data_IF_091914591834
#
_entry.id   IF_091914591834
#
_cell.length_a   1.000
_cell.length_b   1.000
_cell.length_c   1.000
_cell.angle_alpha   90.00
_cell.angle_beta   90.00
_cell.angle_gamma   90.00
#
_symmetry.space_group_name_H-M   'P 1'
#
loop_
_entity.id
_entity.type
_entity.pdbx_description
1 polymer ?
#
# COMPACT_ATOMS: atom_id res chain seq x y z
N UNK A 1 -36.91 -12.53 -74.45
CA UNK A 1 -35.68 -11.90 -73.83
C UNK A 1 -35.78 -11.39 -72.55
N UNK A 2 -34.98 -11.03 -71.91
CA UNK A 2 -34.43 -11.32 -70.39
C UNK A 2 -35.29 -10.33 -69.41
N UNK A 3 -35.97 -11.03 -68.58
CA UNK A 3 -36.94 -10.35 -67.28
C UNK A 3 -35.33 -9.82 -66.48
N UNK A 4 -35.65 -8.79 -65.91
CA UNK A 4 -34.94 -8.00 -65.40
C UNK A 4 -35.53 -8.22 -63.59
N UNK A 5 -34.78 -8.59 -62.89
CA UNK A 5 -35.51 -8.75 -61.20
C UNK A 5 -34.71 -7.65 -61.00
N UNK A 6 -34.82 -6.51 -60.22
CA UNK A 6 -33.97 -5.50 -59.42
C UNK A 6 -34.59 -6.58 -57.93
N UNK A 7 -33.60 -6.96 -57.48
CA UNK A 7 -32.75 -7.81 -55.99
C UNK A 7 -32.29 -6.12 -55.32
N UNK A 8 -33.17 -5.49 -54.45
CA UNK A 8 -32.63 -4.22 -53.70
C UNK A 8 -32.41 -4.86 -52.21
N UNK A 9 -31.34 -5.38 -51.98
CA UNK A 9 -30.57 -5.37 -50.96
C UNK A 9 -30.32 -4.60 -49.74
N UNK A 10 -31.01 -4.81 -48.76
CA UNK A 10 -31.11 -4.24 -47.96
C UNK A 10 -30.01 -4.38 -46.99
N UNK A 11 -29.11 -3.19 -46.81
CA UNK A 11 -27.72 -2.93 -46.36
C UNK A 11 -28.23 -2.52 -44.31
N UNK A 12 -28.54 -3.75 -43.74
CA UNK A 12 -28.62 -3.65 -42.43
C UNK A 12 -27.33 -2.85 -41.96
N UNK A 13 -28.11 -1.58 -41.55
CA UNK A 13 -26.44 -1.06 -40.56
C UNK A 13 -26.56 -1.70 -39.44
N UNK A 14 -25.62 -2.22 -39.49
CA UNK A 14 -25.06 -3.14 -38.15
C UNK A 14 -24.16 -1.44 -37.40
N UNK A 15 -25.19 -0.86 -36.21
CA UNK A 15 -24.64 -0.21 -35.07
C UNK A 15 -23.08 -0.59 -35.26
N UNK A 16 -22.31 -0.50 -35.72
CA UNK A 16 -20.89 -0.61 -34.61
C UNK A 16 -20.89 0.20 -33.15
N UNK A 17 -21.09 -0.17 -32.40
CA UNK A 17 -20.72 0.25 -30.86
C UNK A 17 -19.32 0.74 -31.55
N UNK A 18 -18.84 2.09 -30.44
CA UNK A 18 -17.33 2.13 -31.03
C UNK A 18 -16.69 1.34 -30.24
N UNK A 19 -15.66 0.60 -31.01
CA UNK A 19 -14.61 0.07 -30.30
C UNK A 19 -13.39 1.00 -29.70
N UNK A 20 -14.07 1.51 -28.39
CA UNK A 20 -12.92 2.40 -27.92
C UNK A 20 -13.36 3.07 -26.59
N UNK A 21 -13.66 1.44 -25.97
CA UNK A 21 -14.04 1.91 -24.42
C UNK A 21 -13.51 0.09 -23.25
N UNK A 22 -13.08 -0.23 -23.82
CA UNK A 22 -12.57 -2.15 -23.52
C UNK A 22 -11.66 -2.19 -22.17
N UNK A 23 -11.00 -1.04 -21.95
CA UNK A 23 -9.74 -1.78 -21.20
C UNK A 23 -9.95 -0.84 -19.68
N UNK A 24 -10.74 0.15 -19.14
CA UNK A 24 -11.11 0.55 -17.80
C UNK A 24 -11.93 -0.55 -16.96
N UNK A 25 -12.07 -1.10 -15.98
CA UNK A 25 -12.47 -1.46 -14.92
C UNK A 25 -13.86 -0.80 -14.53
N UNK A 26 -14.99 -1.20 -14.69
CA UNK A 26 -15.99 -1.18 -14.15
C UNK A 26 -16.02 -1.30 -12.55
N UNK A 27 -15.25 -2.02 -11.67
CA UNK A 27 -15.32 -1.59 -10.03
C UNK A 27 -14.44 -2.62 -9.46
N UNK A 28 -13.57 -1.61 -8.26
CA UNK A 28 -12.49 -2.33 -8.03
C UNK A 28 -12.82 -2.84 -6.49
N UNK A 29 -12.61 -4.10 -6.26
CA UNK A 29 -12.60 -4.30 -4.89
C UNK A 29 -11.67 -3.76 -3.30
N UNK A 30 -12.13 -3.36 -2.71
CA UNK A 30 -12.01 -2.52 -1.54
C UNK A 30 -11.51 -3.82 -0.38
N UNK A 31 -12.63 -4.55 -0.25
CA UNK A 31 -12.67 -5.45 1.06
C UNK A 31 -13.73 -6.71 0.60
N UNK A 32 -12.96 -7.67 1.41
CA UNK A 32 -13.83 -8.94 1.33
C UNK A 32 -13.99 -9.21 2.74
N UNK A 33 -15.10 -9.74 3.35
CA UNK A 33 -15.63 -10.63 4.48
C UNK A 33 -16.29 -11.68 4.46
N UNK A 34 -15.48 -13.18 4.77
CA UNK A 34 -16.38 -14.44 4.44
C UNK A 34 -15.80 -14.56 2.75
N UNK A 35 -16.25 -16.07 2.51
CA UNK A 35 -16.40 -16.62 1.39
C UNK A 35 -17.26 -15.43 0.18
N UNK A 36 -16.43 -15.42 -1.12
CA UNK A 36 -17.13 -14.20 -1.92
C UNK A 36 -16.56 -14.59 -3.08
N UNK A 37 -17.36 -15.25 -4.21
CA UNK A 37 -16.47 -15.16 -5.81
C UNK A 37 -17.03 -14.57 -6.39
N UNK A 38 -16.09 -14.26 -7.47
CA UNK A 38 -16.37 -13.25 -8.89
C UNK A 38 -16.28 -14.49 -10.18
N UNK A 39 -16.59 -14.35 -10.86
CA UNK A 39 -17.17 -14.66 -12.04
C UNK A 39 -16.96 -13.25 -13.62
N UNK A 40 -15.39 -13.65 -13.61
CA UNK A 40 -15.52 -12.45 -15.23
C UNK A 40 -16.00 -13.09 -16.57
N UNK A 41 -16.91 -12.47 -16.80
CA UNK A 41 -16.89 -12.91 -18.36
C UNK A 41 -18.35 -14.01 -18.73
N UNK A 42 -18.20 -14.60 -17.71
CA UNK A 42 -19.51 -15.78 -17.66
C UNK A 42 -18.41 -17.11 -17.21
N UNK A 43 -16.77 -16.96 -17.04
CA UNK A 43 -16.14 -17.80 -17.02
C UNK A 43 -16.47 -18.64 -15.99
N UNK A 44 -15.17 -19.14 -15.37
CA UNK A 44 -15.86 -19.97 -13.78
C UNK A 44 -15.71 -19.41 -12.69
N UNK A 45 -16.26 -19.46 -11.53
CA UNK A 45 -16.10 -18.97 -9.96
C UNK A 45 -15.10 -19.08 -9.53
N UNK A 46 -14.23 -18.54 -8.97
CA UNK A 46 -12.93 -18.16 -8.35
C UNK A 46 -12.88 -17.45 -7.45
N UNK A 47 -12.27 -17.48 -6.60
CA UNK A 47 -12.10 -16.74 -5.11
C UNK A 47 -11.65 -15.75 -5.15
N UNK A 48 -12.86 -14.43 -4.81
CA UNK A 48 -12.77 -12.81 -4.95
C UNK A 48 -11.07 -12.70 -4.42
N UNK A 49 -10.58 -11.84 -4.53
CA UNK A 49 -9.67 -10.74 -3.66
C UNK A 49 -9.77 -9.14 -3.65
N UNK A 50 -8.92 -8.77 -2.99
CA UNK A 50 -8.66 -7.32 -2.23
C UNK A 50 -8.11 -6.78 -3.86
N UNK A 51 -8.22 -5.65 -4.41
CA UNK A 51 -7.83 -4.88 -5.56
C UNK A 51 -7.97 -5.88 -6.62
N UNK A 52 -8.62 -6.52 -7.06
CA UNK A 52 -9.28 -6.77 -7.83
C UNK A 52 -10.32 -5.86 -8.79
N UNK A 53 -10.08 -5.76 -10.38
CA UNK A 53 -10.81 -5.20 -10.95
C UNK A 53 -11.79 -5.85 -11.84
N UNK A 54 -12.98 -5.94 -11.81
CA UNK A 54 -14.00 -6.56 -12.27
C UNK A 54 -14.34 -5.08 -13.13
N UNK A 55 -14.69 -6.04 -14.25
CA UNK A 55 -15.80 -5.43 -15.32
C UNK A 55 -16.99 -5.61 -15.69
N UNK A 56 -17.56 -5.07 -16.59
CA UNK A 56 -18.69 -4.71 -16.53
C UNK A 56 -19.75 -6.06 -16.84
N UNK A 57 -20.49 -6.68 -17.07
CA UNK A 57 -21.12 -7.99 -16.92
C UNK A 57 -20.58 -9.03 -15.60
N UNK A 58 -19.66 -8.82 -15.06
CA UNK A 58 -18.57 -9.66 -14.11
C UNK A 58 -20.14 -10.02 -13.08
N UNK A 59 -19.48 -11.05 -12.30
CA UNK A 59 -21.01 -11.22 -11.20
C UNK A 59 -20.20 -11.68 -10.16
N UNK A 60 -20.64 -11.19 -9.08
CA UNK A 60 -19.80 -11.42 -7.71
C UNK A 60 -20.76 -11.81 -6.91
N UNK A 61 -20.48 -13.27 -6.15
CA UNK A 61 -21.27 -13.59 -5.25
C UNK A 61 -20.99 -14.04 -3.71
N UNK A 62 -21.34 -13.19 -3.01
CA UNK A 62 -21.06 -14.09 -1.67
C UNK A 62 -21.70 -15.01 -1.24
N UNK A 63 -21.04 -15.88 -0.05
CA UNK A 63 -21.70 -16.88 0.57
C UNK A 63 -22.62 -16.17 1.80
N UNK A 64 -22.57 -17.38 2.55
CA UNK A 64 -23.74 -17.06 4.03
C UNK A 64 -23.03 -15.37 5.03
N UNK A 65 -23.76 -14.71 4.79
CA UNK A 65 -22.99 -13.75 5.68
C UNK A 65 -21.84 -12.91 4.99
N UNK A 66 -21.57 -13.46 4.22
CA UNK A 66 -19.92 -12.83 3.32
C UNK A 66 -20.34 -11.23 2.78
N UNK A 67 -19.74 -10.05 2.49
CA UNK A 67 -19.65 -9.17 2.05
C UNK A 67 -18.69 -9.07 1.27
N UNK A 68 -18.73 -8.18 -0.16
CA UNK A 68 -17.93 -7.57 -0.67
C UNK A 68 -18.19 -5.95 -0.69
N UNK A 69 -16.73 -5.04 -0.66
CA UNK A 69 -17.37 -3.78 -0.78
C UNK A 69 -16.44 -3.45 -2.15
N UNK A 70 -17.23 -2.87 -2.87
CA UNK A 70 -16.98 -2.62 -4.28
C UNK A 70 -16.73 -0.90 -4.54
N UNK A 71 -16.00 -0.30 -5.32
CA UNK A 71 -15.48 1.11 -5.84
C UNK A 71 -16.08 0.62 -7.46
N UNK A 72 -16.49 2.21 -7.80
CA UNK A 72 -16.26 2.33 -8.85
C UNK A 72 -16.00 3.60 -9.49
N UNK A 73 -16.04 4.12 -10.72
CA UNK A 73 -15.01 4.76 -11.38
C UNK A 73 -15.82 6.02 -10.71
N UNK A 74 -17.16 6.24 -10.69
CA UNK A 74 -17.53 7.33 -10.24
C UNK A 74 -17.75 7.86 -9.07
N UNK A 75 -16.91 7.05 -7.90
CA UNK A 75 -17.00 7.22 -6.83
C UNK A 75 -17.91 6.41 -5.74
N UNK A 76 -18.97 6.13 -6.79
CA UNK A 76 -19.48 5.45 -5.80
C UNK A 76 -19.78 4.12 -5.32
N UNK A 77 -19.71 3.60 -3.58
CA UNK A 77 -19.82 2.34 -3.26
C UNK A 77 -20.99 1.38 -3.10
N UNK A 78 -20.70 -0.05 -3.26
CA UNK A 78 -21.66 -0.61 -3.27
C UNK A 78 -20.62 -1.54 -2.66
N UNK A 79 -21.75 -2.22 -1.76
CA UNK A 79 -22.04 -3.32 -0.66
C UNK A 79 -22.38 -4.40 -1.11
N UNK A 80 -22.12 -5.13 -1.16
CA UNK A 80 -22.77 -6.51 -2.02
C UNK A 80 -22.70 -7.77 -1.18
N UNK A 81 -23.83 -7.94 -0.98
CA UNK A 81 -24.48 -9.26 0.24
C UNK A 81 -24.81 -10.36 -0.28
N UNK A 82 -25.51 -10.05 -1.37
CA UNK A 82 -25.96 -10.72 -2.36
C UNK A 82 -25.85 -10.56 -4.13
N UNK A 83 -25.83 -11.96 -4.49
CA UNK A 83 -25.89 -12.59 -6.03
C UNK A 83 -25.36 -10.65 -6.85
N UNK A 84 -24.65 -10.49 -7.35
CA UNK A 84 -24.87 -9.18 -7.53
C UNK A 84 -24.04 -9.28 -9.09
N UNK A 85 -24.43 -8.42 -10.47
CA UNK A 85 -23.78 -8.29 -11.25
C UNK A 85 -23.27 -6.62 -11.59
N UNK A 86 -21.72 -6.45 -11.77
CA UNK A 86 -21.46 -5.55 -12.04
C UNK A 86 -21.79 -4.70 -13.23
N UNK A 87 -22.46 -3.72 -12.82
CA UNK A 87 -23.03 -2.58 -14.36
C UNK A 87 -21.71 -1.80 -14.65
N UNK A 88 -22.21 -1.37 -15.41
CA UNK A 88 -21.03 -0.20 -16.53
C UNK A 88 -21.33 0.94 -15.44
N UNK A 89 -20.08 1.39 -15.21
CA UNK A 89 -20.28 2.82 -14.74
C UNK A 89 -20.87 4.12 -14.83
N UNK A 90 -22.04 4.65 -14.15
CA UNK A 90 -22.79 5.62 -14.13
C UNK A 90 -22.76 6.85 -13.73
N UNK A 91 -22.55 8.30 -14.50
CA UNK A 91 -22.62 9.16 -14.08
C UNK A 91 -20.71 9.39 -14.28
N UNK A 92 -21.05 10.87 -13.83
CA UNK A 92 -19.66 12.00 -13.42
C UNK A 92 -19.69 12.22 -11.79
N UNK A 93 -18.95 11.46 -11.17
CA UNK A 93 -18.73 11.59 -9.52
C UNK A 93 -17.26 12.28 -9.36
N UNK A 94 -16.62 12.12 -7.74
CA UNK A 94 -15.61 11.75 -7.13
C UNK A 94 -14.99 10.64 -7.79
N UNK A 95 -13.66 10.85 -8.73
CA UNK A 95 -13.27 9.86 -9.36
C UNK A 95 -11.79 9.94 -8.74
N UNK A 96 -11.27 10.83 -7.93
CA UNK A 96 -9.58 11.09 -7.46
C UNK A 96 -9.37 9.75 -6.73
N UNK A 97 -10.13 9.35 -5.78
CA UNK A 97 -9.73 8.00 -5.16
C UNK A 97 -9.42 6.75 -5.72
N UNK A 98 -10.32 6.64 -6.95
CA UNK A 98 -10.64 5.24 -7.66
C UNK A 98 -9.65 5.71 -8.35
N UNK A 99 -8.79 6.39 -9.04
CA UNK A 99 -7.59 6.92 -10.42
C UNK A 99 -6.52 6.49 -9.26
N UNK A 100 -6.07 6.68 -8.30
CA UNK A 100 -5.01 6.55 -7.27
C UNK A 100 -5.20 5.73 -6.68
N UNK A 101 -6.02 4.76 -6.13
CA UNK A 101 -5.98 3.21 -6.35
C UNK A 101 -5.24 2.25 -7.44
N UNK A 102 -6.40 2.97 -8.88
CA UNK A 102 -5.52 2.03 -9.78
C UNK A 102 -4.13 2.08 -10.06
N UNK A 103 -3.69 3.46 -10.17
CA UNK A 103 -2.50 4.07 -10.39
C UNK A 103 -1.33 3.39 -9.48
N UNK A 104 -1.44 2.95 -8.30
CA UNK A 104 -0.71 2.84 -7.41
C UNK A 104 -0.73 0.89 -7.88
N UNK A 105 -1.92 0.33 -7.89
CA UNK A 105 -1.78 -0.98 -8.62
C UNK A 105 -1.09 -0.99 -9.91
N UNK A 106 -1.23 -0.25 -10.90
CA UNK A 106 -0.81 -0.26 -11.73
C UNK A 106 1.12 -0.09 -11.77
N UNK A 107 1.22 1.18 -11.15
CA UNK A 107 2.94 1.12 -11.03
C UNK A 107 3.39 -0.15 -10.01
N UNK A 108 2.63 -0.16 -9.27
CA UNK A 108 3.24 -2.18 -8.49
C UNK A 108 3.38 -2.67 -9.54
N UNK A 109 2.48 -3.42 -10.59
CA UNK A 109 2.28 -4.20 -11.58
C UNK A 109 3.79 -4.28 -12.12
N UNK A 110 3.93 -2.61 -12.53
CA UNK A 110 4.87 -2.12 -13.54
C UNK A 110 6.66 -2.24 -12.82
N UNK A 111 6.38 -2.19 -11.88
CA UNK A 111 7.68 -2.24 -11.33
C UNK A 111 8.39 -3.88 -11.44
N UNK A 112 9.26 -3.59 -12.47
CA UNK A 112 10.11 -4.92 -12.58
C UNK A 112 10.89 -5.16 -11.27
N UNK A 113 10.88 -6.24 -11.03
CA UNK A 113 11.34 -6.73 -9.78
C UNK A 113 12.81 -6.92 -10.19
N UNK A 114 13.85 -6.67 -10.93
CA UNK A 114 14.85 -6.57 -11.10
C UNK A 114 15.90 -5.24 -11.19
N UNK A 115 14.55 -4.22 -11.13
CA UNK A 115 15.23 -2.80 -11.68
C UNK A 115 15.08 -2.26 -10.35
N UNK A 116 14.16 -1.97 -10.05
CA UNK A 116 13.50 -1.21 -8.53
C UNK A 116 14.31 -1.80 -7.02
N UNK A 117 15.55 -1.12 -7.03
CA UNK A 117 16.29 -0.94 -5.72
C UNK A 117 17.34 -2.30 -5.00
N UNK A 118 17.85 -2.26 -6.19
CA UNK A 118 19.55 -3.02 -5.53
C UNK A 118 19.61 -1.94 -4.65
N UNK A 119 19.25 -0.49 -5.02
CA UNK A 119 20.20 0.45 -4.00
C UNK A 119 20.41 0.78 -2.62
N UNK A 120 21.39 -0.07 -2.56
CA UNK A 120 22.39 -0.01 -1.00
C UNK A 120 21.41 -0.25 0.12
N UNK A 121 20.77 -0.84 0.61
CA UNK A 121 19.67 -1.56 2.04
C UNK A 121 21.20 -2.45 2.22
N UNK A 122 21.48 -2.00 3.49
CA UNK A 122 22.58 -2.66 4.41
C UNK A 122 22.18 -4.14 4.83
N UNK A 123 22.63 -5.00 3.98
CA UNK A 123 22.14 -6.56 4.41
C UNK A 123 22.52 -6.69 5.43
N UNK A 124 21.46 -6.37 6.79
CA UNK A 124 22.72 -7.23 8.31
C UNK A 124 23.59 -8.19 7.87
N UNK A 125 24.27 -7.94 7.56
CA UNK A 125 25.20 -9.93 7.82
C UNK A 125 25.15 -9.89 8.97
N UNK A 126 25.10 -11.26 8.67
CA UNK A 126 24.70 -12.39 10.20
C UNK A 126 25.74 -12.08 11.16
N UNK A 127 25.68 -11.69 12.34
CA UNK A 127 26.50 -11.20 13.45
C UNK A 127 27.16 -9.93 13.16
N UNK A 128 26.52 -8.92 12.60
CA UNK A 128 27.03 -7.83 12.65
C UNK A 128 25.58 -6.81 13.21
N UNK A 129 26.24 -6.02 13.67
CA UNK A 129 24.84 -5.06 14.48
C UNK A 129 24.59 -3.46 13.17
N UNK A 130 23.18 -3.83 13.14
CA UNK A 130 22.70 -2.67 11.88
C UNK A 130 21.60 -1.90 12.50
N UNK A 131 21.26 -0.83 11.87
CA UNK A 131 20.19 -0.02 12.55
C UNK A 131 18.82 0.00 11.83
N UNK A 132 18.12 -0.54 12.02
CA UNK A 132 16.52 -1.38 11.68
C UNK A 132 15.72 -0.40 11.46
N UNK A 133 15.50 0.67 12.28
CA UNK A 133 14.15 1.74 12.88
C UNK A 133 14.61 2.93 13.27
N UNK A 134 14.22 4.10 12.68
CA UNK A 134 13.66 4.65 11.76
C UNK A 134 14.37 4.33 10.59
N UNK A 135 14.54 4.11 9.33
CA UNK A 135 15.09 3.82 8.42
C UNK A 135 15.97 5.05 7.57
N UNK A 136 17.05 5.08 6.97
CA UNK A 136 17.39 6.17 6.01
C UNK A 136 16.34 6.36 5.34
N UNK A 137 16.25 7.73 5.35
CA UNK A 137 14.76 8.59 4.34
C UNK A 137 13.72 8.40 4.51
N UNK A 138 13.07 7.77 5.49
CA UNK A 138 11.65 7.53 5.50
C UNK A 138 11.22 8.65 6.09
N UNK A 139 10.21 8.97 5.83
CA UNK A 139 9.63 9.58 6.80
C UNK A 139 8.31 8.87 7.53
N UNK A 140 8.25 9.54 9.10
CA UNK A 140 7.05 8.44 10.25
C UNK A 140 6.61 9.74 10.67
N UNK A 141 5.13 9.51 11.10
CA UNK A 141 3.95 10.36 11.78
C UNK A 141 4.45 10.23 13.33
N UNK A 142 4.75 9.20 14.12
CA UNK A 142 4.77 9.62 15.45
C UNK A 142 5.97 10.76 15.73
N UNK A 143 5.69 11.57 16.77
CA UNK A 143 6.71 12.95 16.99
C UNK A 143 7.56 11.82 18.44
N UNK A 144 7.21 10.57 18.48
CA UNK A 144 7.53 9.81 19.91
C UNK A 144 7.98 8.76 19.20
N UNK A 145 9.11 8.41 18.37
CA UNK A 145 9.41 7.11 17.89
C UNK A 145 10.03 6.27 18.46
N UNK A 146 10.37 5.11 18.12
CA UNK A 146 11.21 3.83 18.37
C UNK A 146 12.12 3.80 17.78
N UNK A 147 13.23 3.62 18.29
CA UNK A 147 14.17 2.69 17.56
C UNK A 147 14.71 1.61 17.89
N UNK A 148 15.57 0.95 17.07
CA UNK A 148 15.47 -0.58 16.82
C UNK A 148 16.83 -0.63 16.16
N UNK A 149 17.63 -1.72 16.44
CA UNK A 149 19.11 -2.29 15.86
C UNK A 149 19.06 -3.86 16.31
N UNK A 150 19.54 -4.42 15.34
CA UNK A 150 20.58 -5.80 15.95
C UNK A 150 21.71 -5.67 16.51
N UNK A 151 20.88 -6.79 17.66
CA UNK A 151 22.06 -7.00 19.13
C UNK A 151 23.29 -7.61 18.39
N UNK A 152 24.60 -6.76 19.18
CA UNK A 152 25.91 -7.87 19.28
C UNK A 152 26.28 -8.30 20.63
N UNK A 153 26.08 -9.43 20.82
CA UNK A 153 26.41 -10.03 22.10
C UNK A 153 27.53 -9.49 23.28
N UNK A 154 26.70 -9.27 24.04
CA UNK A 154 27.06 -9.03 25.95
C UNK A 154 28.19 -7.45 25.32
N UNK A 155 27.13 -6.26 24.33
CA UNK A 155 27.73 -5.32 24.32
C UNK A 155 26.58 -4.52 24.53
N UNK A 156 26.62 -3.19 25.07
CA UNK A 156 25.85 -2.49 26.06
C UNK A 156 25.34 -1.18 24.38
N UNK A 157 24.93 -0.01 24.50
CA UNK A 157 24.71 0.59 23.77
C UNK A 157 24.18 1.87 23.69
N UNK A 158 24.93 3.00 23.27
CA UNK A 158 24.02 4.52 23.38
C UNK A 158 23.49 4.80 22.45
N UNK A 159 22.79 5.91 22.06
CA UNK A 159 22.31 5.93 20.65
C UNK A 159 22.67 7.80 20.89
N UNK A 160 22.75 8.15 19.55
CA UNK A 160 22.50 9.82 18.92
C UNK A 160 21.58 10.25 18.29
N UNK A 161 20.84 11.04 18.90
CA UNK A 161 19.71 11.56 18.08
C UNK A 161 19.82 12.80 18.01
N UNK A 162 19.69 13.48 16.44
CA UNK A 162 20.32 15.42 16.54
C UNK A 162 19.64 15.72 14.80
N UNK A 163 19.23 16.61 15.31
CA UNK A 163 18.26 17.27 14.96
C UNK A 163 18.83 17.78 13.33
N UNK A 164 18.81 17.57 11.87
CA UNK A 164 19.72 18.23 11.12
C UNK A 164 20.30 19.43 10.83
N UNK A 165 19.20 20.37 11.28
CA UNK A 165 19.61 21.66 10.59
C UNK A 165 20.02 22.63 11.58
N UNK A 166 20.55 21.82 12.56
CA UNK A 166 21.50 22.98 13.99
C UNK A 166 21.10 22.13 14.80
N UNK A 167 20.38 21.02 15.55
CA UNK A 167 20.31 20.58 16.71
C UNK A 167 21.74 20.31 16.93
N UNK A 168 21.91 20.17 18.41
CA UNK A 168 22.46 19.81 19.40
C UNK A 168 22.67 18.19 19.21
N UNK A 169 23.73 17.25 19.09
CA UNK A 169 23.50 15.56 19.20
C UNK A 169 23.10 15.35 20.61
N UNK A 170 22.53 14.63 21.10
CA UNK A 170 21.80 14.06 21.94
C UNK A 170 22.32 13.08 22.45
N UNK A 171 22.45 12.07 23.70
CA UNK A 171 22.63 11.07 23.88
C UNK A 171 21.93 10.68 24.89
N UNK A 172 21.58 9.04 24.92
CA UNK A 172 20.69 8.69 25.47
C UNK A 172 21.78 6.96 25.59
N UNK A 173 21.95 6.62 27.64
CA UNK A 173 22.09 5.37 27.77
C UNK A 173 20.80 4.52 27.27
N UNK A 174 21.09 3.31 26.83
CA UNK A 174 20.03 1.81 26.40
C UNK A 174 20.67 0.89 27.30
N UNK A 175 21.96 0.81 27.93
CA UNK A 175 22.18 -0.76 28.16
C UNK A 175 22.11 -1.39 27.46
N UNK A 176 21.97 -2.95 27.57
CA UNK A 176 22.00 -3.75 27.12
C UNK A 176 20.69 -4.53 25.74
N UNK A 177 19.61 -3.07 26.09
CA UNK A 177 18.45 -3.27 24.57
C UNK A 177 18.66 -2.44 23.24
N UNK A 178 17.66 -3.64 22.82
CA UNK A 178 17.89 -2.95 21.27
C UNK A 178 17.03 -2.08 20.38
N UNK A 179 16.41 -1.63 21.75
CA UNK A 179 15.20 -1.16 21.59
C UNK A 179 14.57 0.05 22.25
N UNK A 180 14.29 1.43 21.54
CA UNK A 180 14.48 2.26 22.73
C UNK A 180 13.23 3.35 22.36
N UNK A 181 12.14 3.45 22.38
CA UNK A 181 11.39 4.91 22.72
C UNK A 181 11.94 5.92 23.00
N UNK A 182 11.64 7.40 22.04
CA UNK A 182 12.07 8.38 22.49
C UNK A 182 10.79 8.81 24.22
N UNK A 183 11.12 9.26 24.60
CA UNK A 183 10.82 9.54 26.21
C UNK A 183 9.82 10.53 26.07
N UNK A 184 8.66 9.89 27.14
CA UNK A 184 7.93 11.90 26.99
C UNK A 184 8.16 12.81 28.12
N UNK A 185 9.23 12.72 28.69
CA UNK A 185 9.93 13.62 29.57
C UNK A 185 10.38 14.67 28.79
N UNK A 186 10.75 14.15 27.50
CA UNK A 186 11.51 15.58 26.81
C UNK A 186 10.66 15.85 25.96
N UNK A 187 11.06 17.34 24.95
CA UNK A 187 10.09 18.06 24.34
C UNK A 187 10.08 17.55 22.97
N UNK A 188 8.73 17.53 22.42
CA UNK A 188 8.35 16.55 21.37
C UNK A 188 9.47 16.71 19.80
N UNK A 189 9.90 16.08 19.17
CA UNK A 189 10.31 15.89 17.90
C UNK A 189 9.83 17.61 17.16
N UNK A 190 9.89 17.62 16.30
CA UNK A 190 9.24 18.97 15.60
C UNK A 190 9.06 18.30 14.56
N UNK A 191 7.59 18.75 13.96
CA UNK A 191 6.94 18.17 12.71
C UNK A 191 7.59 18.69 11.65
N UNK A 192 8.23 18.18 10.31
CA UNK A 192 8.89 18.22 9.46
C UNK A 192 10.19 18.51 9.34
N UNK A 193 10.90 18.55 10.43
CA UNK A 193 12.16 18.21 10.78
C UNK A 193 12.78 17.19 10.31
N UNK A 194 13.75 17.22 9.63
CA UNK A 194 14.76 15.90 9.47
C UNK A 194 15.51 15.63 11.36
N UNK A 195 16.06 14.30 11.07
CA UNK A 195 16.77 13.61 12.36
C UNK A 195 17.69 13.07 11.98
N UNK A 196 18.62 12.98 12.38
CA UNK A 196 19.71 12.15 12.42
C UNK A 196 20.15 10.93 13.39
N UNK A 197 19.76 9.53 13.15
CA UNK A 197 20.44 8.57 14.56
C UNK A 197 21.53 7.67 14.25
N UNK A 198 22.40 7.58 15.39
CA UNK A 198 22.82 6.33 15.07
C UNK A 198 23.21 5.68 16.55
N UNK A 199 23.51 4.72 16.71
CA UNK A 199 23.54 3.66 17.99
C UNK A 199 25.48 3.36 18.11
N UNK A 200 26.04 3.99 19.09
CA UNK A 200 27.26 3.53 19.85
C UNK A 200 27.44 2.29 20.09
N UNK A 201 28.09 1.16 19.49
CA UNK A 201 28.55 -0.14 20.15
C UNK A 201 29.34 -0.39 20.89
N UNK A 202 28.96 -0.45 22.57
CA UNK A 202 29.69 -1.02 23.96
C UNK A 202 30.07 0.62 24.07
N UNK A 203 29.47 1.88 24.08
CA UNK A 203 29.07 3.03 24.44
C UNK A 203 29.81 4.36 23.43
N UNK A 204 30.03 5.35 23.78
CA UNK A 204 30.58 6.38 23.20
C UNK A 204 32.29 6.31 23.59
N UNK A 205 32.54 5.85 24.57
CA UNK A 205 34.02 6.22 25.02
C UNK A 205 34.93 4.93 24.29
N UNK A 206 34.59 4.09 24.02
CA UNK A 206 35.26 3.09 23.83
C UNK A 206 34.01 2.48 22.28
N UNK A 207 33.10 2.48 21.71
CA UNK A 207 32.30 2.05 20.80
C UNK A 207 32.59 2.84 19.62
N UNK A 208 32.33 2.17 18.37
CA UNK A 208 32.53 2.52 17.02
C UNK A 208 30.66 2.83 16.37
N UNK A 209 30.47 4.48 16.37
CA UNK A 209 28.94 4.29 15.59
C UNK A 209 28.79 2.97 14.96
N UNK A 210 27.74 3.31 14.41
CA UNK A 210 27.06 2.97 13.28
C UNK A 210 26.90 3.31 12.04
N UNK A 211 26.97 3.25 11.03
CA UNK A 211 26.67 4.31 9.73
C UNK A 211 24.91 4.95 10.23
N UNK A 212 25.25 6.38 10.25
CA UNK A 212 24.07 7.10 10.56
C UNK A 212 23.06 7.01 9.81
N UNK A 213 21.51 7.14 9.92
CA UNK A 213 20.33 7.11 9.48
C UNK A 213 19.58 8.65 9.61
N UNK A 214 18.98 8.86 8.48
CA UNK A 214 18.29 10.19 9.09
C UNK A 214 16.79 9.60 8.78
N UNK A 215 15.89 10.35 9.37
CA UNK A 215 14.23 10.25 9.04
C UNK A 215 13.71 11.45 9.37
N UNK A 216 12.76 11.73 8.61
CA UNK A 216 11.78 12.99 8.40
C UNK A 216 10.99 12.79 9.19
N UNK A 217 10.38 13.45 10.60
CA UNK A 217 8.57 13.63 11.04
C UNK A 217 7.90 14.22 10.02
N UNK A 218 6.75 13.76 9.74
CA UNK A 218 5.55 14.31 8.64
C UNK A 218 5.25 15.66 9.39
N UNK A 219 5.21 16.21 8.13
CA UNK A 219 5.09 17.80 8.79
C UNK A 219 3.48 18.41 8.64
N UNK A 220 3.21 19.36 9.37
CA UNK A 220 1.58 20.11 9.45
C UNK A 220 0.78 20.20 8.32
N UNK A 221 1.18 20.49 6.99
CA UNK A 221 0.69 20.74 5.87
C UNK A 221 0.72 19.02 5.43
N UNK A 222 1.33 18.62 5.24
CA UNK A 222 1.23 16.70 4.94
C UNK A 222 0.16 16.07 6.03
N UNK A 223 0.34 15.85 7.53
CA UNK A 223 -0.99 15.65 7.99
C UNK A 223 -2.48 16.07 8.16
N UNK A 224 -2.24 17.42 7.86
CA UNK A 224 -3.72 18.39 6.91
C UNK A 224 -4.25 17.50 5.67
N UNK A 225 -3.42 17.13 4.65
CA UNK A 225 -3.38 16.15 3.54
C UNK A 225 -4.03 15.05 4.02
N UNK A 226 -2.90 14.32 4.94
CA UNK A 226 -3.43 12.89 5.49
C UNK A 226 -4.90 12.60 5.54
N UNK A 227 -5.28 13.74 6.44
CA UNK A 227 -6.48 14.18 7.47
C UNK A 227 -7.72 14.48 6.39
N UNK A 228 -7.43 15.12 5.24
CA UNK A 228 -8.45 15.36 3.95
C UNK A 228 -8.93 14.01 3.45
N UNK A 229 -7.50 13.75 3.24
CA UNK A 229 -7.72 12.24 2.57
C UNK A 229 -8.69 11.17 3.49
N UNK A 230 -8.64 11.05 4.84
CA UNK A 230 -9.36 10.32 5.57
C UNK A 230 -10.47 10.64 5.77
N UNK A 231 -11.00 12.05 5.60
CA UNK A 231 -12.20 12.31 5.42
C UNK A 231 -12.68 12.22 4.35
N UNK A 232 -11.91 11.95 2.92
CA UNK A 232 -12.36 11.93 1.41
C UNK A 232 -13.09 10.57 1.39
N UNK A 233 -12.69 9.64 2.22
CA UNK A 233 -12.75 8.06 2.67
C UNK A 233 -14.01 8.15 3.28
N UNK A 234 -14.16 8.92 4.41
CA UNK A 234 -15.09 8.97 5.00
C UNK A 234 -16.71 9.47 4.57
N UNK A 235 -16.26 9.98 3.45
CA UNK A 235 -17.58 10.94 2.91
C UNK A 235 -17.98 9.60 1.32
N UNK A 236 -17.19 8.97 0.90
CA UNK A 236 -17.50 7.87 0.38
C UNK A 236 -18.22 6.91 1.33
N UNK A 237 -18.81 6.89 2.79
CA UNK A 237 -19.20 5.89 3.15
C UNK A 237 -18.24 5.13 3.96
N UNK A 238 -16.98 5.16 4.14
CA UNK A 238 -15.92 4.01 4.00
C UNK A 238 -15.29 4.24 5.32
N UNK A 239 -15.05 3.30 6.11
CA UNK A 239 -14.27 3.28 7.71
C UNK A 239 -12.83 3.35 7.08
N UNK A 240 -11.98 4.41 7.04
CA UNK A 240 -10.96 4.66 6.42
C UNK A 240 -9.58 3.05 7.52
N UNK A 241 -10.07 2.60 8.60
CA UNK A 241 -9.57 1.74 9.08
C UNK A 241 -10.21 0.25 9.03
N UNK A 242 -11.16 -0.21 8.31
CA UNK A 242 -12.00 -1.08 8.06
C UNK A 242 -12.27 -1.25 6.30
N UNK A 243 -13.41 -0.80 5.93
CA UNK A 243 -13.75 -1.23 4.51
C UNK A 243 -12.62 -0.67 3.14
N UNK A 244 -12.81 0.94 3.88
CA UNK A 244 -11.30 1.94 3.28
C UNK A 244 -9.78 1.71 3.58
N UNK A 245 -9.48 0.40 4.11
CA UNK A 245 -8.06 0.12 4.34
C UNK A 245 -7.26 -0.14 3.14
N UNK A 246 -7.78 -0.07 2.39
CA UNK A 246 -7.02 -0.18 0.87
C UNK A 246 -6.78 1.19 0.40
N UNK A 247 -7.24 1.97 0.48
CA UNK A 247 -7.29 3.20 -0.02
C UNK A 247 -6.25 4.52 0.80
N UNK A 248 -6.41 3.62 2.57
CA UNK A 248 -5.86 4.43 3.04
C UNK A 248 -4.16 3.71 3.31
N UNK A 249 -4.61 2.53 2.63
CA UNK A 249 -2.63 2.06 2.66
C UNK A 249 -2.00 2.81 1.23
N UNK A 250 -2.62 3.18 -0.04
CA UNK A 250 -2.44 4.23 -1.21
C UNK A 250 -2.28 5.32 -0.79
N UNK A 251 -2.77 6.00 0.23
CA UNK A 251 -2.34 7.35 0.85
C UNK A 251 -1.37 7.19 1.57
N UNK A 252 -1.18 6.40 2.17
CA UNK A 252 0.26 6.47 3.05
C UNK A 252 1.18 6.32 2.51
N UNK A 253 1.21 5.26 1.15
CA UNK A 253 2.37 5.16 0.00
C UNK A 253 2.59 6.69 -0.29
N UNK A 254 1.46 6.82 -0.54
CA UNK A 254 1.84 8.84 -1.35
C UNK A 254 2.22 9.62 -0.36
N UNK A 255 2.03 9.70 1.01
CA UNK A 255 2.94 10.34 1.82
C UNK A 255 4.07 9.73 2.46
N UNK A 256 4.53 8.41 1.89
CA UNK A 256 6.28 8.08 2.24
C UNK A 256 5.69 7.63 3.47
N UNK A 257 4.28 7.66 4.04
CA UNK A 257 4.46 6.36 5.23
C UNK A 257 4.05 5.37 5.24
N UNK A 258 5.48 5.03 5.01
CA UNK A 258 5.77 3.09 4.51
C UNK A 258 5.55 2.23 6.02
N UNK A 259 5.91 2.78 7.24
CA UNK A 259 6.01 2.31 8.52
C UNK A 259 4.08 1.66 8.44
N UNK A 260 3.32 2.87 7.94
CA UNK A 260 1.65 3.01 8.38
C UNK A 260 1.02 2.09 7.38
N UNK A 261 1.97 2.43 5.73
CA UNK A 261 1.43 1.23 4.98
C UNK A 261 1.64 0.25 4.72
N UNK A 262 2.80 -0.43 5.56
CA UNK A 262 2.99 -1.94 6.05
C UNK A 262 2.20 -2.05 6.76
N UNK A 263 2.23 -1.95 8.10
CA UNK A 263 1.12 -2.40 8.94
C UNK A 263 -0.54 -2.73 8.09
N UNK A 264 -1.35 -1.57 7.92
CA UNK A 264 -2.28 -1.77 6.75
C UNK A 264 -2.37 -2.58 5.91
N UNK A 265 -1.42 -3.02 5.15
CA UNK A 265 -1.32 -4.00 3.65
C UNK A 265 -1.48 -5.01 4.69
N UNK A 266 -0.49 -5.34 5.20
CA UNK A 266 -0.72 -6.83 6.50
C UNK A 266 -1.92 -7.19 6.71
N UNK A 267 -2.52 -6.16 7.35
CA UNK A 267 -3.85 -6.31 8.14
C UNK A 267 -5.15 -6.42 7.00
N UNK A 268 -4.57 -6.43 5.75
CA UNK A 268 -5.57 -6.34 4.43
C UNK A 268 -5.30 -7.86 4.54
N UNK A 269 -4.23 -8.48 4.05
CA UNK A 269 -4.32 -9.83 3.72
C UNK A 269 -3.91 -10.59 5.19
N UNK A 270 -4.22 -10.46 6.00
CA UNK A 270 -4.55 -10.72 7.49
C UNK A 270 -6.77 -11.16 7.32
N UNK A 271 -7.02 -10.16 6.24
CA UNK A 271 -8.38 -10.14 6.13
C UNK A 271 -9.44 -11.05 4.95
N UNK A 272 -8.36 -11.36 4.00
CA UNK A 272 -8.62 -12.15 2.93
C UNK A 272 -7.74 -12.27 1.85
N UNK A 273 -7.39 -13.07 0.31
CA UNK A 273 -6.62 -13.02 -0.29
C UNK A 273 -6.71 -11.49 -0.99
N UNK A 274 -5.29 -11.47 -1.19
CA UNK A 274 -5.55 -10.34 -2.35
C UNK A 274 -4.70 -10.43 -3.91
N UNK A 275 -5.28 -9.48 -4.74
CA UNK A 275 -4.96 -9.79 -6.25
C UNK A 275 -3.34 -9.59 -6.37
N UNK A 276 -2.69 -10.09 -7.56
CA UNK A 276 -1.22 -10.37 -7.82
C UNK A 276 -0.75 -8.37 -7.88
N UNK A 277 -1.26 -7.54 -8.26
CA UNK A 277 -1.14 -6.46 -7.85
C UNK A 277 -0.64 -5.75 -6.45
N UNK A 278 -1.89 -5.81 -5.49
CA UNK A 278 -1.84 -5.83 -4.50
C UNK A 278 -0.57 -6.57 -3.19
N UNK A 279 -0.68 -8.02 -4.12
CA UNK A 279 0.80 -8.42 -3.57
C UNK A 279 2.16 -7.74 -4.19
N UNK A 280 2.49 -7.03 -5.24
CA UNK A 280 3.04 -6.87 -6.24
C UNK A 280 3.49 -5.08 -4.67
N UNK A 281 2.36 -4.54 -4.51
CA UNK A 281 2.40 -3.35 -3.70
C UNK A 281 2.80 -3.85 -2.26
N UNK A 282 2.77 -4.67 -2.20
CA UNK A 282 2.98 -5.02 -0.35
C UNK A 282 4.58 -5.62 -0.97
N UNK A 283 5.01 -6.01 -1.32
CA UNK A 283 6.35 -6.60 -1.72
C UNK A 283 7.42 -5.56 -2.04
N UNK A 284 6.65 -3.75 -2.89
CA UNK A 284 7.19 -2.79 -2.93
C UNK A 284 7.26 -2.31 -1.39
N UNK A 285 6.38 -1.82 -0.72
CA UNK A 285 6.28 -1.50 0.81
C UNK A 285 7.18 -1.89 1.89
N UNK A 286 7.36 -3.47 1.51
CA UNK A 286 8.21 -4.05 2.47
C UNK A 286 9.49 -4.49 2.19
N UNK A 287 9.68 -4.14 0.80
CA UNK A 287 11.40 -3.71 0.27
C UNK A 287 11.76 -2.36 1.13
N UNK A 288 11.20 -1.65 1.24
CA UNK A 288 11.52 -0.17 1.33
C UNK A 288 11.29 -0.14 2.63
N UNK A 289 10.91 -0.89 3.39
CA UNK A 289 10.83 -1.10 4.74
C UNK A 289 12.22 -2.16 5.38
N UNK A 290 12.63 -3.11 4.16
CA UNK A 290 13.73 -3.68 4.50
C UNK A 290 13.68 -5.26 4.50
N UNK A 291 12.23 -5.23 4.56
CA UNK A 291 11.38 -6.71 4.82
C UNK A 291 11.86 -7.79 4.18
N UNK A 292 12.94 -7.74 3.41
CA UNK A 292 13.88 -8.55 2.13
C UNK A 292 13.06 -9.58 1.89
N UNK A 293 12.76 -10.35 2.87
CA UNK A 293 12.22 -11.90 2.96
C UNK A 293 10.47 -11.89 2.58
N UNK A 294 10.06 -11.47 3.58
CA UNK A 294 8.90 -11.13 3.42
C UNK A 294 7.94 -10.26 2.04
N UNK A 295 9.00 -9.73 1.68
CA UNK A 295 8.89 -8.91 0.07
C UNK A 295 8.86 -9.69 -0.88
N UNK A 296 10.04 -10.37 -0.62
CA UNK A 296 10.42 -11.79 -1.72
C UNK A 296 9.00 -12.64 -1.89
N UNK A 297 8.72 -13.39 -0.22
CA UNK A 297 7.38 -13.77 -0.34
C UNK A 297 6.42 -12.97 -0.67
N UNK A 298 6.36 -12.07 -0.68
CA UNK A 298 4.39 -11.34 -1.35
C UNK A 298 5.32 -11.14 -3.47
N UNK A 299 6.03 -10.94 -3.32
CA UNK A 299 6.54 -10.86 -5.16
C UNK A 299 6.35 -12.63 -5.94
N UNK A 300 6.89 -13.47 -4.96
CA UNK A 300 6.84 -14.86 -5.27
C UNK A 300 5.08 -15.43 -5.35
N UNK A 301 4.38 -14.50 -4.32
CA UNK A 301 2.71 -15.19 -4.45
C UNK A 301 1.85 -14.24 -5.54
N UNK A 302 2.43 -13.00 -5.66
CA UNK A 302 1.80 -12.40 -6.97
C UNK A 302 2.33 -13.09 -8.32
N UNK A 303 3.82 -13.44 -7.90
CA UNK A 303 4.08 -14.53 -9.65
C UNK A 303 2.87 -15.58 -9.53
N UNK A 304 2.97 -15.80 -8.40
CA UNK A 304 1.89 -17.38 -8.58
C UNK A 304 0.67 -17.02 -8.72
N UNK A 305 -0.19 -16.28 -8.48
CA UNK A 305 -1.34 -15.20 -9.22
C UNK A 305 -1.32 -15.34 -10.65
N UNK A 306 -0.45 -14.62 -11.17
CA UNK A 306 -0.39 -14.48 -12.73
C UNK A 306 -0.01 -15.43 -13.70
N UNK A 307 0.02 -16.71 -13.41
CA UNK A 307 0.73 -18.25 -13.45
C UNK A 307 -1.13 -19.03 -14.28
#
# INVERSE_FOLDING_TARGET
>A
MKKLIHIAAGIALIATAPLAAQDDPAALVLRIRGDVQVRHGGGAWANASVGERLMAGDEVLPGGGALAVLMSPSGGTQRVTEATTVAAPRGAGNTDMFVRALAALSQAASTDVSVGGRQGMIRPIPGETSLVSPRNGLTIQPDRPTFEWTPTPGKSYELMLRKTDGGRPEIFDVGDGTSWTYPDELPALEFGATYAWTVFVGGRSGGRPLPQQEFRLLDIPEFAQLSEFMEEIKEFGLDPLDDGLFLTVVVFRDLGLYYDAGDAIVDIEGQGDMSADMYMLKGEILNTLGHEAEARAAFDKADALMR
#
